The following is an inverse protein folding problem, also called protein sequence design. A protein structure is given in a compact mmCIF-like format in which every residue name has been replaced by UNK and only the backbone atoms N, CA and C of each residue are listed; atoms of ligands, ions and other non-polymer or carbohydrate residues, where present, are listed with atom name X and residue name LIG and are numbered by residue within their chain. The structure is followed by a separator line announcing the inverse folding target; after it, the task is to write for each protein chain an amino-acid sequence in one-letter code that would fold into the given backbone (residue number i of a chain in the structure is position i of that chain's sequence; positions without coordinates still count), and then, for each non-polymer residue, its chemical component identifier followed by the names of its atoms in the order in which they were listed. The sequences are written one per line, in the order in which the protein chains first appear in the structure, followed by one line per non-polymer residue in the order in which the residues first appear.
data_IF_590826611803
#
_entry.id   IF_590826611803
#
_cell.length_a   1.000
_cell.length_b   1.000
_cell.length_c   1.000
_cell.angle_alpha   90.00
_cell.angle_beta   90.00
_cell.angle_gamma   90.00
#
_symmetry.space_group_name_H-M   'P 1'
#
loop_
_entity.id
_entity.type
_entity.pdbx_description
1 polymer ?
#
# COMPACT_ATOMS: atom_id res chain seq x y z
N UNK A 1 2.44 -3.35 -2.91
CA UNK A 1 3.48 -3.95 -1.89
C UNK A 1 4.81 -5.00 -2.11
N UNK A 2 5.87 -4.01 -1.75
CA UNK A 2 7.00 -4.42 -2.22
C UNK A 2 7.49 -4.71 -0.43
N UNK A 3 7.88 -6.19 -0.72
CA UNK A 3 7.89 -6.64 0.98
C UNK A 3 9.81 -7.37 1.05
N UNK A 4 10.64 -7.28 1.69
CA UNK A 4 11.75 -7.92 1.94
C UNK A 4 11.95 -8.29 3.73
N UNK A 5 11.84 -9.82 3.53
CA UNK A 5 11.81 -10.67 4.51
C UNK A 5 13.26 -11.41 4.82
N UNK A 6 14.04 -10.98 5.96
CA UNK A 6 14.92 -11.13 6.57
C UNK A 6 14.76 -12.93 7.07
N UNK A 7 16.02 -14.01 6.66
CA UNK A 7 15.92 -15.02 7.03
C UNK A 7 15.45 -15.18 8.68
N UNK A 8 15.67 -14.97 9.79
CA UNK A 8 15.38 -14.95 10.64
C UNK A 8 14.21 -14.52 10.87
N UNK A 9 13.33 -14.24 10.19
CA UNK A 9 11.66 -14.43 10.18
C UNK A 9 11.23 -15.87 10.52
N UNK A 10 11.61 -16.69 10.03
CA UNK A 10 10.94 -17.26 10.21
C UNK A 10 11.06 -18.29 11.51
N UNK A 11 12.40 -18.06 12.17
CA UNK A 11 12.80 -18.70 14.13
C UNK A 11 11.92 -17.44 14.55
N UNK A 12 11.37 -15.99 14.45
CA UNK A 12 10.68 -14.99 15.12
C UNK A 12 9.36 -15.62 15.04
N UNK A 13 8.80 -16.68 13.69
CA UNK A 13 7.52 -17.26 13.97
C UNK A 13 7.37 -17.97 14.24
N UNK A 14 8.43 -19.46 14.43
CA UNK A 14 7.94 -20.05 15.16
C UNK A 14 8.18 -19.66 17.02
N UNK A 15 8.52 -18.92 17.39
CA UNK A 15 9.04 -18.67 18.93
C UNK A 15 7.99 -18.25 19.10
N UNK A 16 6.82 -17.38 18.12
CA UNK A 16 5.62 -16.18 18.69
C UNK A 16 4.29 -16.55 18.30
N UNK A 17 4.32 -17.41 17.66
CA UNK A 17 2.60 -18.05 16.77
C UNK A 17 2.87 -19.39 17.34
N UNK A 18 1.56 -19.86 17.80
CA UNK A 18 1.23 -20.84 18.97
C UNK A 18 0.04 -21.38 18.31
N UNK A 19 -0.47 -22.65 17.81
CA UNK A 19 -1.35 -23.26 17.73
C UNK A 19 -2.35 -23.30 18.94
N UNK A 20 -3.87 -22.41 19.10
CA UNK A 20 -4.61 -22.51 19.60
C UNK A 20 -4.55 -21.77 20.37
N UNK A 21 -3.68 -20.83 20.58
CA UNK A 21 -3.27 -19.27 21.47
C UNK A 21 -3.32 -18.16 21.15
N UNK A 22 -2.43 -18.25 19.75
CA UNK A 22 -1.72 -16.88 19.39
C UNK A 22 -1.30 -16.69 17.84
N UNK A 23 -1.87 -15.52 17.47
CA UNK A 23 -1.52 -14.93 16.28
C UNK A 23 -0.07 -14.44 16.44
N UNK A 24 0.36 -14.33 15.59
CA UNK A 24 2.34 -13.62 15.02
C UNK A 24 1.86 -12.35 14.53
N UNK A 25 1.75 -10.78 15.06
CA UNK A 25 1.77 -10.00 14.13
C UNK A 25 3.03 -8.99 14.23
N UNK A 26 3.84 -9.14 13.59
CA UNK A 26 5.27 -8.39 13.77
C UNK A 26 4.82 -7.04 13.46
N UNK A 27 5.49 -6.39 14.17
CA UNK A 27 5.89 -4.62 13.90
C UNK A 27 6.65 -4.32 12.68
N UNK A 28 6.34 -4.16 11.28
CA UNK A 28 7.49 -4.10 10.23
C UNK A 28 7.96 -2.73 10.56
N UNK A 29 8.97 -2.70 9.70
CA UNK A 29 9.65 -1.13 9.63
C UNK A 29 8.61 -0.84 8.14
N UNK A 30 8.28 0.78 7.59
CA UNK A 30 8.06 1.35 7.07
C UNK A 30 9.13 2.04 6.41
N UNK A 31 9.85 1.84 5.34
CA UNK A 31 10.89 2.61 4.86
C UNK A 31 10.18 3.79 3.91
N UNK A 32 11.44 4.75 4.42
CA UNK A 32 10.94 6.31 3.16
C UNK A 32 11.64 5.67 2.12
N UNK A 33 11.45 6.43 1.04
CA UNK A 33 11.19 6.44 -0.39
C UNK A 33 13.08 6.02 -0.88
N UNK A 34 13.98 6.85 0.18
CA UNK A 34 15.78 6.33 -0.33
C UNK A 34 15.86 5.44 0.88
N UNK A 35 14.90 4.85 1.70
CA UNK A 35 15.27 3.45 2.51
C UNK A 35 15.60 2.04 2.28
N UNK A 36 16.66 1.50 2.32
CA UNK A 36 16.35 0.04 1.67
C UNK A 36 16.69 -1.32 3.28
N UNK A 37 16.86 -2.40 2.86
CA UNK A 37 16.69 -3.28 4.24
C UNK A 37 18.10 -3.78 4.48
N UNK A 38 19.21 -2.85 3.69
CA UNK A 38 20.49 -2.69 3.97
C UNK A 38 21.15 -1.67 4.38
N UNK A 39 20.10 -0.30 4.00
CA UNK A 39 20.46 0.87 4.99
C UNK A 39 18.98 1.43 5.29
N UNK A 40 17.95 0.72 6.07
CA UNK A 40 16.91 1.03 6.78
C UNK A 40 16.99 2.52 7.09
N UNK A 41 16.22 3.19 6.43
CA UNK A 41 15.48 4.28 6.85
C UNK A 41 14.04 4.67 6.63
N UNK A 42 13.38 4.79 7.55
CA UNK A 42 12.32 4.54 8.17
C UNK A 42 11.59 4.58 8.92
N UNK A 43 10.50 3.87 9.74
CA UNK A 43 9.69 4.04 11.27
C UNK A 43 9.10 2.57 11.22
N UNK A 44 9.04 2.33 12.61
CA UNK A 44 8.19 1.19 12.87
C UNK A 44 6.61 1.79 12.25
N UNK A 45 5.88 0.63 11.91
CA UNK A 45 4.50 0.75 11.56
C UNK A 45 3.76 0.24 12.28
N UNK A 46 3.43 0.65 13.74
CA UNK A 46 2.57 0.61 14.80
C UNK A 46 0.82 0.44 14.69
N UNK A 47 0.25 0.70 13.56
CA UNK A 47 -1.35 1.13 13.50
C UNK A 47 -1.53 -0.07 12.03
N UNK A 48 -0.81 -1.22 11.63
CA UNK A 48 -1.58 -2.41 10.89
C UNK A 48 -1.02 -3.36 10.88
N UNK A 49 -2.10 -4.51 10.65
CA UNK A 49 -1.71 -6.08 10.92
C UNK A 49 -1.55 -6.86 9.17
N UNK A 50 -1.30 -5.61 8.46
CA UNK A 50 -0.85 -6.16 7.04
C UNK A 50 -0.20 -8.07 7.16
N UNK A 51 0.41 -7.78 8.62
CA UNK A 51 1.81 -8.69 8.04
C UNK A 51 1.25 -9.87 9.20
N UNK A 52 0.83 -10.80 9.22
CA UNK A 52 0.18 -11.57 10.04
C UNK A 52 1.23 -13.47 10.18
N UNK A 53 1.52 -13.84 11.14
CA UNK A 53 1.77 -15.71 11.27
C UNK A 53 0.25 -16.03 12.15
N UNK A 54 0.15 -17.49 11.43
CA UNK A 54 -1.17 -17.96 12.17
C UNK A 54 -1.26 -19.23 11.66
N UNK A 55 -1.44 -20.22 12.80
CA UNK A 55 -1.53 -21.86 12.31
C UNK A 55 -3.24 -22.19 11.47
N UNK A 56 -2.71 -22.54 10.34
CA UNK A 56 -4.11 -23.10 9.32
C UNK A 56 -5.31 -23.10 10.00
N UNK A 57 -5.09 -24.26 11.15
CA UNK A 57 -6.52 -24.66 11.61
C UNK A 57 -6.93 -23.55 12.53
N UNK A 58 -6.40 -22.64 13.27
CA UNK A 58 -6.99 -21.48 13.85
C UNK A 58 -7.44 -20.58 12.84
N UNK A 59 -6.62 -20.52 11.69
CA UNK A 59 -7.30 -19.38 10.65
C UNK A 59 -8.64 -19.95 10.22
N UNK A 60 -8.78 -21.19 9.99
CA UNK A 60 -10.16 -22.14 9.43
C UNK A 60 -11.23 -21.98 11.06
N UNK A 61 -10.95 -22.34 12.16
CA UNK A 61 -11.71 -21.92 13.28
C UNK A 61 -12.35 -20.83 13.31
N UNK A 62 -11.36 -19.46 13.26
CA UNK A 62 -12.25 -18.59 13.21
C UNK A 62 -13.15 -17.67 12.06
N UNK A 63 -12.60 -18.48 10.79
CA UNK A 63 -13.19 -18.09 9.64
C UNK A 63 -12.57 -17.33 8.76
N UNK A 64 -11.06 -16.89 8.78
CA UNK A 64 -10.45 -16.67 8.00
C UNK A 64 -10.75 -14.86 7.46
N UNK A 65 -10.44 -14.53 5.89
CA UNK A 65 -11.32 -13.40 5.62
C UNK A 65 -12.93 -13.35 5.88
N UNK A 66 -13.47 -12.23 6.40
CA UNK A 66 -14.85 -11.78 6.28
C UNK A 66 -15.46 -12.31 5.03
N UNK A 67 -16.70 -12.12 4.42
CA UNK A 67 -17.29 -11.82 3.47
C UNK A 67 -17.70 -10.48 2.87
N UNK A 68 -17.75 -9.85 3.85
CA UNK A 68 -17.60 -7.93 3.76
C UNK A 68 -16.84 -7.34 2.86
N UNK A 69 -15.57 -8.77 2.68
CA UNK A 69 -14.46 -7.62 2.12
C UNK A 69 -14.44 -8.20 0.72
N UNK A 70 -15.33 -9.14 -0.25
CA UNK A 70 -15.55 -10.10 -1.15
C UNK A 70 -15.58 -9.15 -2.26
N UNK A 71 -16.32 -8.13 -2.15
CA UNK A 71 -16.64 -6.76 -3.17
C UNK A 71 -16.04 -5.69 -3.18
N UNK A 72 -15.09 -5.83 -2.12
CA UNK A 72 -14.68 -4.38 -1.69
C UNK A 72 -13.40 -4.05 -2.70
N UNK A 73 -13.59 -2.48 -3.64
CA UNK A 73 -12.46 -2.71 -4.67
C UNK A 73 -11.59 -1.65 -4.22
N UNK A 74 -11.80 -1.08 -2.51
CA UNK A 74 -10.78 -0.29 -2.19
C UNK A 74 -9.92 -0.93 -0.51
N UNK A 75 -8.97 -0.23 -0.75
CA UNK A 75 -8.18 -1.30 0.69
C UNK A 75 -8.39 -0.30 2.07
N UNK A 76 -8.23 -1.26 3.01
CA UNK A 76 -8.25 -0.75 4.36
C UNK A 76 -9.00 -1.94 5.29
N UNK A 77 -9.18 -2.63 6.63
CA UNK A 77 -9.80 -2.86 7.33
C UNK A 77 -9.91 -4.09 7.30
N UNK A 78 -9.68 -5.12 6.46
CA UNK A 78 -9.49 -6.18 6.21
C UNK A 78 -8.42 -6.66 7.53
N UNK A 79 -7.48 -5.74 7.59
CA UNK A 79 -6.44 -6.58 8.49
C UNK A 79 -7.04 -6.34 9.99
N UNK A 80 -7.61 -4.96 10.29
CA UNK A 80 -8.23 -5.43 11.40
C UNK A 80 -9.40 -6.17 11.64
N UNK A 81 -10.37 -6.47 10.85
CA UNK A 81 -11.04 -7.54 10.83
C UNK A 81 -10.72 -9.22 11.26
N UNK A 82 -9.75 -9.54 10.62
CA UNK A 82 -8.92 -10.53 10.83
C UNK A 82 -8.26 -10.27 12.45
N UNK A 83 -7.96 -9.51 12.87
CA UNK A 83 -7.45 -9.46 14.31
C UNK A 83 -8.81 -9.49 14.92
N UNK A 84 -9.99 -9.08 14.98
CA UNK A 84 -11.30 -9.19 15.71
C UNK A 84 -11.95 -10.16 15.63
N UNK A 85 -11.76 -10.83 14.79
CA UNK A 85 -12.30 -12.36 14.33
C UNK A 85 -11.24 -13.61 15.21
N UNK A 86 -9.56 -13.52 14.88
CA UNK A 86 -9.03 -14.25 15.68
C UNK A 86 -9.14 -13.95 17.18
N UNK A 87 -9.16 -12.75 17.64
CA UNK A 87 -9.62 -12.84 18.90
C UNK A 87 -11.13 -13.19 19.62
N UNK A 88 -11.70 -12.85 19.27
CA UNK A 88 -13.29 -13.71 19.22
C UNK A 88 -13.22 -14.96 19.34
N UNK A 89 -12.24 -15.48 18.34
CA UNK A 89 -11.81 -17.11 18.61
C UNK A 89 -10.89 -17.69 19.71
N UNK A 90 -10.67 -17.01 20.20
CA UNK A 90 -10.19 -16.96 21.66
C UNK A 90 -8.67 -17.03 21.55
N UNK A 91 -7.93 -16.36 20.64
CA UNK A 91 -6.56 -16.18 20.21
C UNK A 91 -6.15 -14.59 20.77
N UNK A 92 -4.88 -14.56 21.34
CA UNK A 92 -4.10 -14.00 21.50
C UNK A 92 -3.29 -13.33 20.49
N UNK A 93 -2.96 -12.18 20.54
CA UNK A 93 -2.21 -10.88 19.89
C UNK A 93 -1.06 -10.87 19.96
N UNK A 94 -0.18 -11.70 19.87
CA UNK A 94 1.00 -11.61 20.10
C UNK A 94 1.89 -10.32 19.12
N UNK A 95 2.36 -8.92 19.59
CA UNK A 95 2.74 -7.59 18.74
C UNK A 95 3.85 -7.45 19.28
N UNK A 96 5.07 -7.62 18.00
CA UNK A 96 6.39 -7.00 18.81
C UNK A 96 7.24 -6.55 16.94
N UNK A 97 7.94 -5.88 17.31
CA UNK A 97 8.95 -4.89 16.74
C UNK A 97 9.75 -5.92 16.05
N UNK A 98 9.76 -6.48 14.53
CA UNK A 98 10.26 -7.43 13.76
C UNK A 98 11.29 -6.60 12.39
N UNK A 99 12.61 -7.00 13.30
CA UNK A 99 13.74 -5.97 11.95
C UNK A 99 13.68 -6.82 10.99
N UNK A 100 13.17 -7.99 10.97
CA UNK A 100 13.04 -8.71 9.66
C UNK A 100 12.56 -8.48 8.35
N UNK A 101 11.14 -7.62 9.06
CA UNK A 101 9.92 -7.19 7.28
C UNK A 101 10.31 -5.61 7.26
N UNK A 102 10.51 -5.75 6.19
CA UNK A 102 10.62 -4.07 5.76
C UNK A 102 9.63 -3.94 4.22
N UNK A 103 8.62 -3.09 4.43
CA UNK A 103 7.89 -2.64 3.40
C UNK A 103 8.36 -1.13 2.59
N UNK A 104 8.77 -1.51 1.47
CA UNK A 104 9.58 -0.33 0.75
C UNK A 104 8.31 0.74 0.80
N UNK A 105 8.50 2.16 0.32
CA UNK A 105 7.82 3.14 0.16
C UNK A 105 7.29 2.99 -1.48
N UNK A 106 6.04 3.16 -1.82
CA UNK A 106 5.68 3.29 -2.62
C UNK A 106 4.20 4.34 -2.80
N UNK A 107 4.53 4.99 -3.95
CA UNK A 107 3.13 5.90 -4.27
C UNK A 107 1.38 5.48 -3.80
N UNK A 108 0.45 5.99 -3.35
CA UNK A 108 -0.65 5.80 -3.45
C UNK A 108 -1.39 6.07 -4.84
N UNK A 109 -0.47 7.01 -5.66
CA UNK A 109 -1.08 7.97 -6.30
C UNK A 109 -2.02 7.10 -7.84
N UNK A 110 -2.98 6.99 -8.26
CA UNK A 110 -3.74 6.62 -9.35
C UNK A 110 -4.14 5.40 -8.80
N UNK A 111 -4.27 4.74 -7.77
CA UNK A 111 -4.72 3.74 -6.96
C UNK A 111 -6.36 4.11 -6.73
N UNK A 112 -6.86 2.92 -6.80
CA UNK A 112 -8.33 2.80 -6.56
C UNK A 112 -9.27 4.06 -7.05
N UNK A 113 -8.97 5.10 -8.24
CA UNK A 113 -9.28 6.07 -8.83
C UNK A 113 -10.43 4.86 -9.98
N UNK A 114 -11.99 5.66 -9.76
CA UNK A 114 -13.12 5.07 -10.45
C UNK A 114 -12.58 6.25 -12.06
N UNK A 115 -12.83 4.98 -12.85
CA UNK A 115 -12.94 5.85 -14.51
C UNK A 115 -13.80 6.62 -14.54
N UNK A 116 -13.68 7.59 -14.30
CA UNK A 116 -14.51 9.26 -15.10
C UNK A 116 -14.21 8.55 -16.66
N UNK A 117 -15.29 8.30 -17.26
CA UNK A 117 -15.18 8.03 -18.57
C UNK A 117 -15.53 9.79 -18.95
N UNK A 118 -14.63 10.55 -18.97
CA UNK A 118 -14.28 11.69 -19.75
C UNK A 118 -14.60 11.23 -21.29
N UNK A 119 -15.66 11.75 -22.34
CA UNK A 119 -16.49 11.94 -23.18
C UNK A 119 -15.26 12.85 -23.72
N UNK A 120 -14.48 12.51 -24.71
CA UNK A 120 -13.45 13.60 -25.33
C UNK A 120 -14.08 14.34 -26.37
N UNK A 121 -14.49 15.44 -26.13
CA UNK A 121 -14.49 16.81 -26.83
C UNK A 121 -13.13 16.72 -27.42
N UNK A 122 -12.82 15.81 -28.74
CA UNK A 122 -12.17 16.37 -29.60
C UNK A 122 -12.06 17.72 -30.08
N UNK A 123 -10.82 18.51 -29.74
CA UNK A 123 -10.74 19.77 -30.04
C UNK A 123 -10.42 19.66 -31.60
N UNK A 124 -11.16 20.43 -32.50
CA UNK A 124 -10.97 21.10 -33.49
C UNK A 124 -9.94 22.14 -33.56
N UNK A 125 -8.67 21.59 -33.82
CA UNK A 125 -8.04 22.74 -34.54
C UNK A 125 -8.29 23.58 -35.21
N UNK A 126 -9.07 24.48 -35.26
CA UNK A 126 -9.36 25.84 -36.55
C UNK A 126 -8.12 26.24 -36.87
N UNK A 127 -7.61 25.90 -38.10
CA UNK A 127 -6.90 27.19 -38.77
C UNK A 127 -7.51 28.27 -38.94
N UNK A 128 -7.05 29.24 -38.78
CA UNK A 128 -7.67 30.77 -39.31
C UNK A 128 -6.62 31.89 -39.64
N UNK A 129 -6.20 32.01 -40.63
CA UNK A 129 -5.08 32.76 -41.33
C UNK A 129 -5.61 34.01 -41.43
N UNK A 130 -4.57 35.21 -41.10
CA UNK A 130 -4.72 36.85 -41.43
C UNK A 130 -5.15 36.56 -39.64
N UNK A 131 -3.91 38.18 -39.43
CA UNK A 131 -3.63 39.53 -40.16
C UNK A 131 -1.85 39.42 -40.24
N UNK A 132 -1.81 39.65 -41.15
CA UNK A 132 0.02 40.53 -41.85
C UNK A 132 0.21 42.23 -40.80
N UNK A 133 0.83 42.47 -40.26
CA UNK A 133 1.61 43.64 -40.80
C UNK A 133 2.42 43.97 -39.33
N UNK A 134 3.22 43.34 -38.77
CA UNK A 134 4.55 44.46 -38.01
C UNK A 134 6.32 44.49 -38.96
N UNK A 135 6.96 45.37 -38.75
CA UNK A 135 8.16 45.31 -39.66
C UNK A 135 7.94 45.51 -40.75
N UNK A 136 8.62 47.33 -40.91
CA UNK A 136 9.80 48.15 -41.18
C UNK A 136 9.72 49.27 -41.06
N UNK A 137 10.05 49.90 -40.71
CA UNK A 137 10.65 51.29 -40.16
C UNK A 137 12.40 51.67 -41.34
N UNK A 138 12.72 52.16 -42.58
CA UNK A 138 13.47 52.99 -43.05
C UNK A 138 12.73 53.35 -44.49
N UNK A 139 12.91 54.20 -45.34
CA UNK A 139 13.89 55.43 -45.09
C UNK A 139 13.45 56.77 -45.87
N UNK A 140 13.40 57.64 -45.43
CA UNK A 140 13.39 58.75 -46.36
C UNK A 140 14.64 58.86 -47.07
N UNK A 141 14.61 59.00 -48.25
CA UNK A 141 15.50 59.92 -48.85
C UNK A 141 14.78 60.26 -51.05
N UNK A 142 14.67 61.32 -50.94
CA UNK A 142 14.87 61.80 -52.24
C UNK A 142 13.85 61.35 -53.51
#
# INVERSE_FOLDING_TARGET
MHLDLGSQLINDIRKHCIKGKMVYAPQIVYLNCNGSSALPKGAWFHYSYGTVAVYKEDWKKFGGFSKGFDNKVTWGGEDWDIIDNAVKGGLEIERKRSPWVYHYYHTKAGMWQKKTNKVGTQQKSNKTDKVATQQKAKANKS
#
